data_IF_356641121554
#
_entry.id   IF_356641121554
#
_cell.length_a   1.000
_cell.length_b   1.000
_cell.length_c   1.000
_cell.angle_alpha   90.00
_cell.angle_beta   90.00
_cell.angle_gamma   90.00
#
_symmetry.space_group_name_H-M   'P 1'
#
loop_
_entity.id
_entity.type
_entity.pdbx_description
1 polymer ?
#
# COMPACT_ATOMS: atom_id res chain seq x y z
N UNK A 1 -4.91 -30.43 39.73
CA UNK A 1 -4.12 -29.96 41.03
C UNK A 1 -2.64 -29.48 40.70
N UNK A 2 -2.39 -28.57 40.70
CA UNK A 2 -1.63 -27.76 40.21
C UNK A 2 -0.14 -28.33 40.40
N UNK A 3 0.37 -27.54 39.19
CA UNK A 3 2.06 -26.46 38.99
C UNK A 3 2.68 -27.30 38.35
N UNK A 4 3.39 -26.91 37.37
CA UNK A 4 4.73 -26.36 37.00
C UNK A 4 4.30 -25.44 35.45
N UNK A 5 4.83 -24.37 35.11
CA UNK A 5 5.91 -23.44 35.46
C UNK A 5 6.86 -23.65 34.29
N UNK A 6 6.79 -22.02 34.02
CA UNK A 6 8.14 -21.96 32.64
C UNK A 6 8.03 -22.07 31.30
N UNK A 7 7.73 -20.82 31.10
CA UNK A 7 7.41 -20.53 29.93
C UNK A 7 8.45 -18.78 30.04
N UNK A 8 9.65 -19.48 29.69
CA UNK A 8 10.77 -17.96 29.99
C UNK A 8 10.75 -17.06 29.22
N UNK A 9 10.16 -15.98 29.88
CA UNK A 9 10.71 -14.44 29.72
C UNK A 9 11.75 -14.20 28.75
N UNK A 10 11.93 -13.88 27.57
CA UNK A 10 13.07 -13.69 27.24
C UNK A 10 12.46 -13.11 25.98
N UNK A 11 12.28 -11.33 25.63
CA UNK A 11 13.27 -10.33 25.41
C UNK A 11 12.98 -9.61 23.91
N UNK A 12 12.04 -9.28 23.39
CA UNK A 12 12.57 -8.38 22.60
C UNK A 12 11.42 -7.27 23.01
N UNK A 13 11.65 -6.60 23.66
CA UNK A 13 11.02 -5.07 23.80
C UNK A 13 10.88 -4.35 22.35
N UNK A 14 10.35 -4.22 21.57
CA UNK A 14 10.13 -3.42 21.10
C UNK A 14 9.33 -2.25 21.48
N UNK A 15 9.77 -1.02 21.91
CA UNK A 15 9.39 0.05 22.41
C UNK A 15 8.54 0.88 20.91
N UNK A 16 7.60 0.10 20.50
CA UNK A 16 6.65 1.61 19.34
C UNK A 16 6.25 2.92 20.95
N UNK A 17 6.83 3.57 20.23
CA UNK A 17 6.29 5.23 20.66
C UNK A 17 4.79 4.94 19.87
N UNK A 18 4.17 5.10 20.80
CA UNK A 18 2.51 5.55 20.89
C UNK A 18 2.98 7.08 19.87
N UNK A 19 2.16 7.18 18.68
CA UNK A 19 2.53 8.44 17.90
C UNK A 19 1.80 9.68 19.24
N UNK A 20 3.09 10.74 19.24
CA UNK A 20 2.87 11.67 19.93
C UNK A 20 1.15 12.31 19.67
N UNK A 21 0.58 12.60 20.42
CA UNK A 21 -0.69 12.93 20.38
C UNK A 21 -0.27 14.61 19.42
N UNK A 22 -0.54 14.84 17.92
CA UNK A 22 0.24 15.80 17.47
C UNK A 22 -0.67 17.07 18.41
N UNK A 23 0.27 17.82 19.45
CA UNK A 23 -0.46 19.51 19.46
C UNK A 23 -1.00 20.01 19.14
N UNK A 24 -2.18 19.93 19.37
CA UNK A 24 -3.04 20.17 18.45
C UNK A 24 -2.87 21.60 18.64
N UNK A 25 -2.49 22.55 17.32
CA UNK A 25 -2.74 23.68 17.31
C UNK A 25 -3.50 23.97 17.90
N UNK A 26 -3.66 24.32 18.69
CA UNK A 26 -4.86 25.50 19.53
C UNK A 26 -4.83 26.56 19.31
N UNK A 27 -5.66 26.75 17.54
CA UNK A 27 -5.96 27.64 17.08
C UNK A 27 -7.53 28.59 18.07
N UNK A 28 -6.26 29.25 19.00
CA UNK A 28 -6.99 30.02 19.92
C UNK A 28 -7.92 31.13 19.55
N UNK A 29 -8.63 30.40 18.46
CA UNK A 29 -9.77 31.49 18.52
C UNK A 29 -10.77 31.24 19.28
N UNK A 30 -10.19 32.59 20.39
CA UNK A 30 -11.01 32.86 21.47
C UNK A 30 -12.29 32.78 21.25
N UNK A 31 -13.04 31.73 21.93
CA UNK A 31 -14.06 31.65 21.46
C UNK A 31 -15.17 33.58 21.50
N UNK A 32 -15.84 34.01 20.80
CA UNK A 32 -16.26 34.86 20.76
C UNK A 32 -17.63 34.45 21.57
N UNK A 33 -18.28 34.82 22.36
CA UNK A 33 -19.75 34.79 22.96
C UNK A 33 -20.50 34.16 21.87
N UNK A 34 -21.12 33.22 21.51
CA UNK A 34 -21.63 32.58 20.44
C UNK A 34 -23.53 32.94 20.89
N UNK A 35 -23.69 34.41 21.35
CA UNK A 35 -24.71 34.27 21.42
C UNK A 35 -25.03 36.24 20.85
N UNK A 36 -24.47 35.90 19.44
CA UNK A 36 -24.93 37.64 19.29
C UNK A 36 -26.68 37.95 19.04
N UNK A 37 -26.78 38.95 19.20
CA UNK A 37 -28.36 39.42 19.51
C UNK A 37 -28.76 39.21 17.86
N UNK A 38 -30.12 38.46 17.88
CA UNK A 38 -30.63 38.67 16.47
C UNK A 38 -30.79 39.95 16.21
N UNK A 39 -30.03 40.62 15.08
CA UNK A 39 -29.87 41.47 14.39
C UNK A 39 -31.29 41.27 13.14
N UNK A 40 -31.98 42.01 13.49
CA UNK A 40 -33.48 42.56 12.74
C UNK A 40 -33.58 43.58 11.83
N UNK A 41 -33.35 43.06 10.21
CA UNK A 41 -33.78 44.04 9.30
C UNK A 41 -34.92 43.80 8.41
N UNK A 42 -35.58 45.04 8.30
CA UNK A 42 -36.65 44.91 7.89
C UNK A 42 -36.78 45.06 6.21
N UNK A 43 -37.22 44.02 5.78
CA UNK A 43 -36.87 43.79 4.09
C UNK A 43 -38.37 44.82 3.28
N UNK A 44 -37.93 45.27 2.25
CA UNK A 44 -39.12 45.55 1.45
C UNK A 44 -40.09 44.17 0.79
N UNK A 45 -41.09 43.69 0.49
CA UNK A 45 -41.90 42.62 -0.19
C UNK A 45 -41.27 42.10 -1.20
N UNK A 46 -40.90 42.85 -1.84
CA UNK A 46 -40.05 42.35 -3.20
C UNK A 46 -38.30 41.77 -2.86
N UNK A 47 -37.93 42.25 -2.26
CA UNK A 47 -37.18 41.34 -1.07
C UNK A 47 -36.74 40.05 -0.18
N UNK A 48 -38.11 40.08 0.17
CA UNK A 48 -38.63 39.14 1.06
C UNK A 48 -39.01 37.80 -0.27
N UNK A 49 -39.72 37.95 -1.01
CA UNK A 49 -39.82 36.79 -1.89
C UNK A 49 -38.51 36.38 -2.28
N UNK A 50 -37.42 36.66 -2.46
CA UNK A 50 -36.24 36.42 -2.62
C UNK A 50 -35.20 35.47 -2.45
N UNK A 51 -35.75 35.91 -0.88
CA UNK A 51 -34.95 34.95 0.76
C UNK A 51 -35.16 33.20 0.21
N UNK A 52 -33.88 32.68 -0.14
CA UNK A 52 -34.07 31.37 0.02
C UNK A 52 -33.50 30.86 1.12
N UNK A 53 -33.93 29.95 2.39
CA UNK A 53 -33.10 29.57 2.99
C UNK A 53 -33.06 27.90 3.26
N UNK A 54 -32.27 27.01 3.43
CA UNK A 54 -32.02 25.66 4.27
C UNK A 54 -31.76 25.35 5.26
N UNK A 55 -31.77 24.25 6.23
CA UNK A 55 -31.57 23.90 7.10
C UNK A 55 -30.06 23.10 7.13
N UNK A 56 -28.95 23.67 8.25
CA UNK A 56 -28.01 22.73 7.66
C UNK A 56 -28.21 21.45 8.17
N UNK A 57 -27.05 20.84 7.52
CA UNK A 57 -27.09 19.42 8.01
C UNK A 57 -25.61 18.79 7.48
N UNK A 58 -25.21 18.07 8.57
CA UNK A 58 -23.80 17.65 8.07
C UNK A 58 -23.78 16.17 7.21
N UNK A 59 -22.86 16.42 6.01
CA UNK A 59 -23.20 14.99 5.26
C UNK A 59 -21.88 14.78 4.99
N UNK A 60 -21.70 13.44 5.16
CA UNK A 60 -20.09 13.24 4.32
C UNK A 60 -20.22 13.49 2.90
N UNK A 61 -19.40 14.37 2.15
CA UNK A 61 -19.10 14.00 1.04
C UNK A 61 -17.99 13.72 0.18
N UNK A 62 -18.29 12.51 -0.67
CA UNK A 62 -17.14 11.91 -1.52
C UNK A 62 -16.95 12.96 -2.12
N UNK A 63 -15.27 12.86 -2.33
CA UNK A 63 -14.73 13.66 -3.33
C UNK A 63 -13.92 12.41 -4.29
N UNK A 64 -14.71 12.40 -5.63
CA UNK A 64 -14.33 12.06 -6.61
C UNK A 64 -12.65 12.52 -6.98
N UNK A 65 -11.35 12.18 -6.89
CA UNK A 65 -10.14 12.22 -6.79
C UNK A 65 -9.89 11.36 -7.97
N UNK A 66 -9.72 12.03 -9.18
CA UNK A 66 -8.77 11.32 -10.46
C UNK A 66 -7.12 11.38 -10.10
N UNK A 67 -6.79 10.29 -10.34
CA UNK A 67 -5.10 10.44 -10.39
C UNK A 67 -4.68 9.26 -11.40
N UNK A 68 -3.60 9.24 -12.39
CA UNK A 68 -2.88 8.53 -13.20
C UNK A 68 -2.16 7.36 -12.32
N UNK A 69 -1.84 6.39 -13.16
CA UNK A 69 -0.75 5.49 -12.66
C UNK A 69 -0.41 4.83 -13.27
N UNK A 70 0.77 4.14 -12.82
CA UNK A 70 1.98 3.11 -13.84
C UNK A 70 1.51 1.56 -14.23
N UNK A 71 2.01 1.23 -14.82
CA UNK A 71 1.60 -0.52 -15.08
C UNK A 71 3.13 -0.94 -14.94
N UNK A 72 3.21 -1.91 -13.96
CA UNK A 72 4.44 -2.49 -13.22
C UNK A 72 4.26 -3.38 -13.31
N UNK A 73 5.63 -4.82 -13.50
CA UNK A 73 5.55 -5.98 -13.51
C UNK A 73 5.55 -6.62 -11.54
N UNK A 74 4.55 -7.71 -11.83
CA UNK A 74 4.39 -8.13 -10.17
C UNK A 74 5.90 -9.29 -9.90
N UNK A 75 6.05 -8.18 -8.25
CA UNK A 75 7.60 -9.04 -8.55
C UNK A 75 7.31 -10.16 -7.67
N UNK A 76 6.10 -10.87 -7.51
CA UNK A 76 5.56 -11.75 -6.70
C UNK A 76 5.72 -13.10 -7.62
N UNK A 77 6.01 -12.44 -8.88
CA UNK A 77 5.44 -13.60 -10.25
C UNK A 77 6.84 -13.40 -11.26
N UNK A 78 8.33 -12.86 -10.40
CA UNK A 78 9.28 -13.24 -11.30
C UNK A 78 10.31 -14.20 -10.71
N UNK A 79 10.64 -15.42 -11.51
CA UNK A 79 11.78 -16.01 -11.62
C UNK A 79 13.21 -15.45 -12.35
N UNK A 80 14.31 -15.98 -11.22
CA UNK A 80 15.67 -15.82 -11.93
C UNK A 80 15.93 -17.43 -12.12
N UNK A 81 15.98 -17.59 -13.06
CA UNK A 81 16.81 -19.14 -13.22
C UNK A 81 18.09 -19.24 -13.60
N UNK A 82 18.80 -20.38 -12.98
CA UNK A 82 20.05 -20.78 -13.20
C UNK A 82 20.49 -21.78 -13.37
N UNK A 83 21.28 -22.33 -14.25
CA UNK A 83 21.93 -23.63 -14.17
C UNK A 83 22.51 -23.97 -12.54
N UNK A 84 22.07 -25.42 -12.09
CA UNK A 84 22.87 -26.16 -10.81
C UNK A 84 24.44 -26.10 -11.47
N UNK A 85 24.79 -26.82 -12.42
CA UNK A 85 26.07 -27.32 -12.60
C UNK A 85 26.05 -26.19 -13.61
N UNK A 86 27.81 -26.35 -14.07
CA UNK A 86 28.96 -25.52 -14.61
C UNK A 86 28.83 -25.88 -16.23
N UNK A 87 28.65 -25.07 -16.74
CA UNK A 87 29.00 -25.62 -18.32
C UNK A 87 28.82 -24.72 -19.75
N UNK A 88 28.88 -24.86 -20.58
CA UNK A 88 28.98 -24.09 -22.17
C UNK A 88 27.49 -23.97 -22.53
N UNK A 89 27.23 -22.63 -23.00
CA UNK A 89 25.73 -22.89 -23.60
C UNK A 89 26.02 -23.11 -25.02
N UNK A 90 25.03 -24.19 -25.22
CA UNK A 90 25.28 -24.23 -26.64
C UNK A 90 23.90 -23.75 -27.85
N UNK A 91 22.84 -23.65 -27.10
CA UNK A 91 21.89 -23.17 -27.67
C UNK A 91 20.84 -21.93 -27.02
N UNK A 92 20.28 -20.71 -27.36
CA UNK A 92 19.38 -19.87 -26.78
C UNK A 92 18.20 -19.78 -27.52
N UNK A 93 17.41 -20.85 -27.34
CA UNK A 93 16.00 -20.69 -28.12
C UNK A 93 14.99 -19.33 -27.68
N UNK A 94 15.28 -18.59 -26.39
CA UNK A 94 14.18 -17.15 -26.36
C UNK A 94 15.32 -16.10 -26.49
N UNK A 95 14.59 -14.65 -26.61
CA UNK A 95 15.15 -13.66 -26.53
C UNK A 95 14.68 -12.47 -25.08
N UNK A 96 14.75 -11.50 -25.35
CA UNK A 96 14.34 -10.75 -24.41
C UNK A 96 13.45 -10.15 -24.51
N UNK A 97 12.00 -10.41 -24.07
CA UNK A 97 11.05 -9.70 -24.76
C UNK A 97 10.11 -11.10 -24.80
N UNK A 98 10.47 -12.16 -25.32
CA UNK A 98 9.73 -12.98 -26.05
C UNK A 98 8.81 -13.06 -24.88
N UNK A 99 7.37 -13.70 -24.63
CA UNK A 99 6.79 -14.34 -23.79
C UNK A 99 6.74 -15.81 -24.24
N UNK A 100 7.01 -16.58 -22.59
CA UNK A 100 7.02 -17.81 -22.59
C UNK A 100 6.49 -18.46 -21.55
N UNK A 101 5.76 -19.65 -21.39
CA UNK A 101 5.20 -20.61 -21.02
C UNK A 101 6.06 -20.96 -19.45
N UNK A 102 5.56 -21.85 -18.46
CA UNK A 102 5.80 -22.72 -17.42
C UNK A 102 6.40 -24.01 -18.19
N UNK A 103 7.71 -24.70 -18.32
CA UNK A 103 8.15 -25.62 -18.81
C UNK A 103 8.62 -25.60 -20.53
N UNK A 104 8.76 -24.09 -20.77
CA UNK A 104 9.03 -24.05 -22.28
C UNK A 104 10.71 -23.75 -21.99
N UNK A 105 11.30 -24.27 -22.82
CA UNK A 105 12.77 -24.41 -23.01
C UNK A 105 13.89 -23.18 -23.69
N UNK A 106 14.64 -22.45 -22.58
CA UNK A 106 14.88 -20.97 -22.90
C UNK A 106 16.10 -21.36 -23.05
N UNK A 107 17.03 -22.20 -22.58
CA UNK A 107 18.54 -22.41 -23.54
C UNK A 107 18.68 -24.04 -22.82
N UNK A 108 20.23 -24.28 -24.04
CA UNK A 108 20.20 -25.49 -24.16
C UNK A 108 22.02 -25.36 -22.87
N UNK A 109 22.38 -26.44 -22.37
CA UNK A 109 23.59 -26.27 -21.62
C UNK A 109 24.18 -27.70 -21.86
N UNK A 110 25.70 -27.59 -22.43
CA UNK A 110 26.60 -28.70 -22.49
C UNK A 110 27.19 -28.81 -21.18
N UNK A 111 27.66 -30.40 -20.27
CA UNK A 111 28.36 -30.04 -19.03
C UNK A 111 29.18 -31.25 -19.34
N UNK A 112 30.53 -30.59 -18.96
CA UNK A 112 31.36 -32.00 -18.53
C UNK A 112 31.33 -32.91 -17.19
N UNK A 113 30.92 -32.11 -15.93
CA UNK A 113 30.32 -32.05 -15.03
C UNK A 113 29.35 -32.92 -14.32
N UNK A 114 28.61 -33.02 -15.49
CA UNK A 114 27.04 -33.69 -15.97
C UNK A 114 27.39 -34.96 -16.01
N UNK A 115 28.31 -35.13 -17.59
CA UNK A 115 28.92 -36.27 -17.50
C UNK A 115 29.63 -37.26 -17.21
N UNK A 116 30.88 -36.46 -16.42
CA UNK A 116 31.04 -37.38 -15.05
C UNK A 116 30.45 -37.96 -13.70
N UNK A 117 29.05 -37.34 -13.40
CA UNK A 117 28.25 -37.55 -12.76
C UNK A 117 27.85 -38.75 -13.30
N UNK A 118 27.21 -39.13 -14.22
CA UNK A 118 26.78 -39.87 -14.93
C UNK A 118 27.45 -41.21 -15.34
N UNK A 119 28.62 -41.01 -15.32
CA UNK A 119 29.85 -42.08 -15.27
C UNK A 119 29.93 -43.05 -13.82
N UNK A 120 29.57 -42.61 -12.97
CA UNK A 120 29.91 -42.74 -11.59
C UNK A 120 28.57 -43.88 -11.18
N UNK A 121 27.79 -43.86 -11.80
CA UNK A 121 26.67 -44.74 -12.00
C UNK A 121 26.32 -45.73 -12.90
#
# INVERSE_FOLDING_TARGET
MYLILFLPLFLVQACSDPPEPSKDVRSEVAGTPMASDPVFFQLPSSAQQRIKTAPVKKRLLSQRITAPGGVSLNLAKVAKVSSRLEGQVEEVFVQLRNHVKTGEPLLAIGSLKLDELVQEF
#
